data_IF_787664237017
#
_entry.id   IF_787664237017
#
_cell.length_a   1.000
_cell.length_b   1.000
_cell.length_c   1.000
_cell.angle_alpha   90.00
_cell.angle_beta   90.00
_cell.angle_gamma   90.00
#
_symmetry.space_group_name_H-M   'P 1'
#
loop_
_entity.id
_entity.type
_entity.pdbx_description
1 polymer ?
#
# COMPACT_ATOMS: atom_id res chain seq x y z
N UNK A 1 -27.17 -12.44 -33.63
CA UNK A 1 -27.95 -12.92 -32.39
C UNK A 1 -27.60 -13.22 -30.71
N UNK A 2 -26.98 -12.61 -31.07
CA UNK A 2 -25.80 -11.99 -29.41
C UNK A 2 -25.96 -10.72 -29.14
N UNK A 3 -26.71 -9.96 -29.71
CA UNK A 3 -26.64 -8.50 -29.49
C UNK A 3 -28.59 -7.92 -28.91
N UNK A 4 -29.78 -9.25 -29.03
CA UNK A 4 -30.16 -9.05 -28.83
C UNK A 4 -30.74 -9.53 -27.12
N UNK A 5 -29.69 -9.85 -26.48
CA UNK A 5 -30.08 -10.29 -25.28
C UNK A 5 -29.68 -9.40 -24.50
N UNK A 6 -28.78 -8.12 -24.44
CA UNK A 6 -28.47 -7.04 -23.63
C UNK A 6 -29.31 -6.04 -23.44
N UNK A 7 -30.06 -5.82 -24.67
CA UNK A 7 -31.48 -4.65 -24.87
C UNK A 7 -31.93 -4.98 -23.83
N UNK A 8 -32.83 -6.53 -23.97
CA UNK A 8 -33.78 -6.89 -23.28
C UNK A 8 -33.35 -7.33 -21.68
N UNK A 9 -32.90 -6.87 -21.53
CA UNK A 9 -32.38 -6.76 -19.54
C UNK A 9 -32.38 -5.10 -18.98
N UNK A 10 -31.93 -4.36 -19.84
CA UNK A 10 -31.78 -3.37 -19.60
C UNK A 10 -32.71 -2.69 -19.58
N UNK A 11 -34.14 -2.64 -20.63
CA UNK A 11 -35.53 -1.96 -20.44
C UNK A 11 -36.26 -3.02 -19.16
N UNK A 12 -35.79 -4.31 -18.72
CA UNK A 12 -36.55 -4.76 -17.61
C UNK A 12 -36.28 -3.86 -16.37
N UNK A 13 -34.88 -3.56 -16.26
CA UNK A 13 -34.54 -3.34 -15.39
C UNK A 13 -35.39 -1.87 -14.73
N UNK A 14 -35.44 -0.52 -15.70
CA UNK A 14 -35.80 0.52 -16.30
C UNK A 14 -37.64 0.45 -15.98
N UNK A 15 -37.83 -0.49 -16.57
CA UNK A 15 -39.38 -0.99 -16.83
C UNK A 15 -39.97 -1.28 -15.07
N UNK A 16 -39.06 -2.04 -14.49
CA UNK A 16 -39.36 -2.52 -12.85
C UNK A 16 -39.00 -1.30 -11.66
N UNK A 17 -38.83 0.27 -12.22
CA UNK A 17 -38.55 0.61 -11.12
C UNK A 17 -39.99 1.94 -11.94
N UNK A 18 -40.59 1.71 -12.76
CA UNK A 18 -41.69 2.71 -13.33
C UNK A 18 -43.12 2.14 -12.93
N UNK A 19 -43.01 1.36 -12.18
CA UNK A 19 -44.34 0.81 -11.84
C UNK A 19 -45.02 1.07 -10.56
N UNK A 20 -44.44 1.41 -9.62
CA UNK A 20 -44.80 1.97 -8.33
C UNK A 20 -44.86 3.95 -8.47
N UNK A 21 -45.14 4.26 -9.00
CA UNK A 21 -45.11 6.45 -9.07
C UNK A 21 -44.15 6.69 -7.68
N UNK A 22 -43.34 6.02 -7.56
CA UNK A 22 -42.02 6.66 -6.45
C UNK A 22 -40.74 6.95 -7.57
N UNK A 23 -40.06 8.34 -6.77
CA UNK A 23 -39.51 8.39 -8.18
C UNK A 23 -37.57 7.91 -7.20
N UNK A 24 -37.30 6.96 -8.54
CA UNK A 24 -36.18 5.95 -8.28
C UNK A 24 -34.99 6.79 -6.99
N UNK A 25 -34.68 6.49 -5.75
CA UNK A 25 -34.05 6.62 -4.75
C UNK A 25 -32.30 6.80 -5.55
N UNK A 26 -31.88 6.23 -6.52
CA UNK A 26 -30.78 6.45 -7.23
C UNK A 26 -30.62 6.17 -8.79
N UNK A 27 -30.05 6.55 -9.69
CA UNK A 27 -29.38 6.54 -10.97
C UNK A 27 -28.42 6.17 -11.34
N UNK A 28 -28.15 5.36 -12.22
CA UNK A 28 -26.80 5.03 -12.76
C UNK A 28 -26.62 5.74 -14.43
N UNK A 29 -25.43 6.29 -14.58
CA UNK A 29 -25.76 6.93 -15.91
C UNK A 29 -23.78 6.96 -16.32
N UNK A 30 -23.97 7.00 -17.74
CA UNK A 30 -22.54 7.14 -18.33
C UNK A 30 -22.27 8.78 -18.59
N UNK A 31 -21.19 9.01 -18.50
CA UNK A 31 -20.28 10.33 -18.20
C UNK A 31 -21.18 11.41 -19.68
N UNK A 32 -21.42 9.91 -20.74
CA UNK A 32 -21.60 10.88 -22.33
C UNK A 32 -23.51 11.37 -21.49
N UNK A 33 -23.88 10.66 -21.07
CA UNK A 33 -25.40 10.90 -21.50
C UNK A 33 -25.78 11.85 -19.65
N UNK A 34 -24.62 12.40 -19.28
CA UNK A 34 -24.93 13.19 -18.02
C UNK A 34 -24.22 14.72 -18.66
N UNK A 35 -23.67 14.60 -19.61
CA UNK A 35 -22.81 15.36 -20.36
C UNK A 35 -23.90 15.93 -21.47
N UNK A 36 -25.23 14.36 -21.87
CA UNK A 36 -26.24 15.46 -22.76
C UNK A 36 -27.29 15.74 -22.14
N UNK A 37 -27.60 14.88 -21.03
CA UNK A 37 -28.20 15.75 -20.44
C UNK A 37 -28.35 16.94 -19.04
N UNK A 38 -27.42 17.41 -19.32
CA UNK A 38 -26.27 18.52 -18.66
C UNK A 38 -27.54 19.58 -17.88
N UNK A 39 -28.37 19.87 -18.86
CA UNK A 39 -29.14 21.06 -18.64
C UNK A 39 -30.60 20.71 -17.66
N UNK A 40 -30.29 19.53 -16.98
CA UNK A 40 -31.28 19.31 -16.02
C UNK A 40 -30.19 19.11 -14.51
N UNK A 41 -28.79 19.05 -14.65
CA UNK A 41 -28.07 19.09 -13.86
C UNK A 41 -27.99 20.82 -13.42
N UNK A 42 -28.08 21.64 -12.83
CA UNK A 42 -27.99 23.04 -12.22
C UNK A 42 -26.18 23.00 -11.91
N UNK A 43 -25.81 22.10 -10.93
CA UNK A 43 -24.21 22.78 -11.50
C UNK A 43 -23.35 21.69 -11.80
N UNK A 44 -23.37 21.04 -12.45
CA UNK A 44 -23.30 19.95 -13.71
C UNK A 44 -21.31 20.36 -14.20
N UNK A 45 -21.29 21.72 -14.43
CA UNK A 45 -20.05 22.51 -14.53
C UNK A 45 -18.55 22.27 -13.88
N UNK A 46 -19.18 22.12 -12.48
CA UNK A 46 -18.04 21.68 -11.59
C UNK A 46 -17.42 20.26 -11.40
N UNK A 47 -18.67 19.00 -11.79
CA UNK A 47 -18.25 17.94 -11.74
C UNK A 47 -18.13 17.43 -13.21
N UNK A 48 -17.93 18.13 -13.68
CA UNK A 48 -17.72 17.53 -15.03
C UNK A 48 -16.19 17.65 -15.65
N UNK A 49 -15.34 18.47 -14.83
CA UNK A 49 -14.11 18.84 -15.25
C UNK A 49 -13.05 17.34 -14.62
N UNK A 50 -13.83 16.97 -13.72
CA UNK A 50 -13.53 15.87 -12.85
C UNK A 50 -13.49 14.54 -13.24
N UNK A 51 -14.78 14.10 -14.32
CA UNK A 51 -15.02 12.91 -15.15
C UNK A 51 -13.83 12.93 -16.42
N UNK A 52 -13.69 11.72 -16.24
CA UNK A 52 -12.50 11.02 -17.79
C UNK A 52 -11.45 10.79 -16.97
N UNK A 53 -10.84 11.33 -15.67
CA UNK A 53 -9.59 11.10 -15.20
C UNK A 53 -9.83 11.48 -13.82
N UNK A 54 -10.92 10.88 -13.15
CA UNK A 54 -10.74 10.77 -11.41
C UNK A 54 -9.51 9.84 -10.66
N UNK A 55 -8.88 10.92 -9.86
CA UNK A 55 -7.97 10.60 -9.30
C UNK A 55 -8.15 10.17 -7.67
N UNK A 56 -8.87 11.25 -7.00
CA UNK A 56 -9.17 10.76 -5.40
C UNK A 56 -10.45 11.09 -5.48
N UNK A 57 -11.29 10.93 -3.75
CA UNK A 57 -12.17 11.19 -3.78
C UNK A 57 -12.47 12.77 -3.36
N UNK A 58 -13.58 13.56 -3.65
CA UNK A 58 -13.99 14.17 -2.71
C UNK A 58 -15.18 14.80 -2.88
N UNK A 59 -15.52 15.82 -2.40
CA UNK A 59 -17.64 16.50 -1.75
C UNK A 59 -17.33 17.82 -1.64
N UNK A 60 -18.20 18.27 -2.55
CA UNK A 60 -18.30 19.82 -2.43
C UNK A 60 -20.05 20.03 -2.48
N UNK A 61 -20.46 21.03 -1.60
CA UNK A 61 -21.39 21.37 -1.51
C UNK A 61 -22.29 22.52 -1.91
N UNK A 62 -23.04 22.94 -2.68
CA UNK A 62 -23.14 23.43 -3.46
C UNK A 62 -24.90 24.20 -3.59
N UNK A 63 -25.60 24.93 -2.44
CA UNK A 63 -26.96 25.11 -2.60
C UNK A 63 -27.27 24.06 -1.98
N UNK A 64 -28.39 23.13 -2.42
CA UNK A 64 -28.91 22.19 -1.98
C UNK A 64 -28.93 20.63 -2.57
N UNK A 65 -27.67 20.23 -3.01
CA UNK A 65 -27.19 19.56 -3.58
C UNK A 65 -25.19 19.47 -2.72
N UNK A 66 -24.67 18.31 -2.66
CA UNK A 66 -23.85 17.39 -3.11
C UNK A 66 -23.05 16.54 -3.92
N UNK A 67 -22.33 17.20 -4.81
CA UNK A 67 -21.54 16.61 -5.93
C UNK A 67 -20.71 16.39 -5.67
N UNK A 68 -19.02 15.49 -6.35
CA UNK A 68 -18.43 14.83 -6.25
C UNK A 68 -17.41 13.57 -6.90
N UNK A 69 -16.92 13.03 -6.21
CA UNK A 69 -16.12 11.61 -6.86
C UNK A 69 -15.27 10.94 -5.81
N UNK A 70 -15.83 10.20 -6.22
CA UNK A 70 -15.18 8.37 -5.58
C UNK A 70 -14.01 7.86 -6.29
N UNK A 71 -12.84 7.22 -6.38
CA UNK A 71 -12.40 6.44 -6.58
C UNK A 71 -11.63 5.31 -5.48
N UNK A 72 -12.50 4.09 -5.57
CA UNK A 72 -11.85 3.22 -4.58
C UNK A 72 -10.56 2.49 -5.12
N UNK A 73 -9.45 2.60 -3.87
CA UNK A 73 -8.40 1.57 -4.54
C UNK A 73 -8.10 -0.11 -4.78
N UNK A 74 -7.40 0.05 -5.63
CA UNK A 74 -7.62 -1.44 -5.89
C UNK A 74 -6.74 -2.48 -4.96
N UNK A 75 -7.87 -3.46 -4.16
CA UNK A 75 -7.10 -4.12 -3.03
C UNK A 75 -6.73 -5.37 -3.37
N UNK A 76 -7.14 -5.66 -4.50
CA UNK A 76 -6.54 -7.33 -5.03
C UNK A 76 -6.30 -6.70 -6.58
N UNK A 77 -5.16 -7.31 -6.61
CA UNK A 77 -4.55 -7.55 -8.11
C UNK A 77 -5.46 -8.21 -9.23
N UNK A 78 -6.26 -9.07 -9.12
CA UNK A 78 -6.45 -10.14 -9.57
C UNK A 78 -8.13 -10.25 -9.85
N UNK A 79 -9.06 -9.22 -9.06
CA UNK A 79 -10.42 -9.47 -8.99
C UNK A 79 -10.85 -8.33 -9.78
N UNK A 80 -10.65 -7.00 -9.27
CA UNK A 80 -11.88 -6.53 -9.95
C UNK A 80 -11.11 -5.02 -10.25
N UNK A 81 -11.54 -4.94 -11.50
CA UNK A 81 -10.97 -3.76 -12.12
C UNK A 81 -11.42 -2.49 -10.77
N UNK A 82 -10.22 -1.23 -11.14
CA UNK A 82 -10.45 -0.32 -10.55
C UNK A 82 -11.70 0.87 -10.66
N UNK A 83 -12.94 1.18 -9.95
CA UNK A 83 -14.18 1.42 -10.29
C UNK A 83 -13.46 2.96 -9.33
N UNK A 84 -14.12 3.96 -10.54
CA UNK A 84 -14.32 5.30 -10.28
C UNK A 84 -15.30 5.91 -10.95
N UNK A 85 -16.12 6.50 -9.75
CA UNK A 85 -17.33 7.66 -10.63
C UNK A 85 -17.64 9.06 -10.10
N UNK A 86 -18.49 9.60 -10.55
CA UNK A 86 -18.64 11.10 -9.94
C UNK A 86 -20.37 10.74 -9.51
N UNK A 87 -20.08 11.11 -8.19
CA UNK A 87 -21.85 11.33 -7.74
C UNK A 87 -22.28 13.07 -7.55
N UNK A 88 -23.99 13.09 -7.83
CA UNK A 88 -24.43 14.34 -7.49
C UNK A 88 -25.97 13.39 -6.92
N UNK A 89 -25.84 14.12 -5.73
CA UNK A 89 -26.47 13.65 -4.53
C UNK A 89 -27.78 14.85 -3.97
N UNK A 90 -29.21 14.82 -4.45
CA UNK A 90 -29.96 15.77 -3.92
C UNK A 90 -30.77 15.39 -3.09
N UNK A 91 -31.86 16.11 -2.37
CA UNK A 91 -32.81 15.67 -1.10
C UNK A 91 -33.78 14.36 -2.14
N UNK A 92 -33.93 14.06 -2.98
CA UNK A 92 -34.58 12.80 -3.51
C UNK A 92 -33.79 11.81 -3.77
N UNK A 93 -32.98 12.31 -5.05
CA UNK A 93 -32.41 11.16 -5.74
C UNK A 93 -30.81 11.25 -6.00
N UNK A 94 -29.71 10.47 -5.55
CA UNK A 94 -28.29 10.16 -6.31
C UNK A 94 -28.47 9.76 -7.56
N UNK A 95 -27.58 10.79 -8.22
CA UNK A 95 -27.30 9.93 -9.51
C UNK A 95 -25.55 9.52 -9.18
N UNK A 96 -25.41 8.73 -10.08
CA UNK A 96 -23.98 8.29 -9.62
C UNK A 96 -23.79 7.74 -11.46
N UNK A 97 -22.27 8.81 -11.41
CA UNK A 97 -21.90 8.72 -12.87
C UNK A 97 -20.70 8.40 -13.33
N UNK A 98 -20.74 6.70 -14.01
CA UNK A 98 -19.35 6.08 -14.15
C UNK A 98 -18.58 6.74 -15.16
N UNK A 99 -17.56 6.59 -14.38
CA UNK A 99 -16.52 7.01 -14.83
C UNK A 99 -15.31 5.83 -15.38
N UNK A 100 -15.04 4.90 -14.48
CA UNK A 100 -13.78 3.97 -14.85
C UNK A 100 -14.39 2.59 -14.50
N UNK A 101 -13.92 1.17 -14.51
CA UNK A 101 -14.76 0.07 -14.42
C UNK A 101 -15.57 -0.45 -14.78
N UNK A 102 -16.57 -1.11 -13.95
CA UNK A 102 -17.89 -1.68 -14.21
C UNK A 102 -18.66 -1.06 -12.64
N UNK A 103 -19.31 -0.04 -12.60
CA UNK A 103 -19.99 0.15 -11.55
C UNK A 103 -21.06 -0.52 -11.52
N UNK A 104 -21.89 -0.52 -12.42
CA UNK A 104 -23.45 -1.04 -13.06
C UNK A 104 -23.16 -2.79 -12.38
N UNK A 105 -22.18 -3.12 -12.76
CA UNK A 105 -22.41 -4.61 -12.09
C UNK A 105 -21.33 -4.78 -10.62
N UNK A 106 -20.89 -3.88 -10.23
CA UNK A 106 -20.58 -4.24 -9.10
C UNK A 106 -21.85 -3.85 -8.39
N UNK A 107 -22.38 -2.48 -8.62
CA UNK A 107 -23.67 -2.07 -7.91
C UNK A 107 -24.69 -3.04 -7.65
N UNK A 108 -24.66 -4.30 -8.82
CA UNK A 108 -25.80 -4.90 -8.50
C UNK A 108 -25.70 -6.26 -7.87
N UNK A 109 -23.91 -6.52 -7.72
CA UNK A 109 -24.00 -7.59 -6.72
C UNK A 109 -23.99 -6.94 -5.04
N UNK A 110 -24.28 -5.19 -4.84
CA UNK A 110 -24.39 -5.07 -3.67
C UNK A 110 -26.08 -4.52 -3.33
N UNK A 111 -27.01 -4.95 -4.41
CA UNK A 111 -28.17 -4.42 -4.24
C UNK A 111 -28.54 -5.18 -3.64
N UNK A 112 -28.54 -6.52 -3.14
CA UNK A 112 -29.28 -7.51 -2.22
C UNK A 112 -29.36 -6.77 -0.53
N UNK A 113 -27.99 -5.55 -0.72
CA UNK A 113 -27.65 -4.93 0.48
C UNK A 113 -28.30 -3.74 0.86
N UNK A 114 -28.60 -3.15 -0.27
CA UNK A 114 -28.82 -1.41 -0.38
C UNK A 114 -30.44 -1.39 -0.60
N UNK A 115 -31.26 -2.55 -0.19
CA UNK A 115 -32.73 -2.00 -0.69
C UNK A 115 -33.78 -1.34 0.49
N UNK A 116 -33.18 -1.67 1.39
CA UNK A 116 -33.92 -1.14 2.63
C UNK A 116 -33.36 0.73 2.69
N UNK A 117 -33.59 1.20 2.13
CA UNK A 117 -33.03 3.02 1.91
C UNK A 117 -34.24 4.02 1.76
N UNK A 118 -34.55 4.49 2.64
CA UNK A 118 -35.70 5.71 2.85
C UNK A 118 -35.66 6.83 1.52
N UNK A 119 -34.32 6.75 1.89
CA UNK A 119 -33.68 8.15 1.23
C UNK A 119 -32.22 8.01 0.72
N UNK A 120 -32.51 8.99 -0.02
CA UNK A 120 -31.29 8.92 -1.79
C UNK A 120 -29.90 9.83 -0.35
N UNK A 121 -29.73 10.33 0.85
CA UNK A 121 -28.41 10.54 1.55
C UNK A 121 -28.64 9.16 2.60
N UNK A 122 -29.35 8.07 2.74
CA UNK A 122 -29.53 6.88 3.49
C UNK A 122 -28.68 6.20 2.45
N UNK A 123 -29.09 5.75 1.25
CA UNK A 123 -28.73 4.83 0.16
C UNK A 123 -27.52 5.50 0.00
N UNK A 124 -26.85 6.54 -0.24
CA UNK A 124 -25.35 7.03 -0.26
C UNK A 124 -24.66 6.86 0.62
N UNK A 125 -24.55 6.82 2.05
CA UNK A 125 -24.65 6.51 3.27
C UNK A 125 -24.05 5.00 3.20
N UNK A 126 -25.04 4.10 3.07
CA UNK A 126 -25.05 2.36 3.00
C UNK A 126 -24.62 2.28 1.60
N UNK A 127 -23.91 2.77 0.78
CA UNK A 127 -23.20 2.51 -0.62
C UNK A 127 -21.87 2.93 0.06
N UNK A 128 -20.97 4.50 0.66
CA UNK A 128 -19.80 4.24 1.56
C UNK A 128 -19.91 3.23 2.43
N UNK A 129 -20.49 2.78 3.29
CA UNK A 129 -20.69 1.47 4.33
C UNK A 129 -20.39 0.12 3.27
N UNK A 130 -20.61 -0.02 1.89
CA UNK A 130 -19.85 -1.16 1.43
C UNK A 130 -19.18 -1.09 1.01
N UNK A 131 -18.54 0.23 0.39
CA UNK A 131 -17.20 0.06 -0.48
C UNK A 131 -16.23 -0.37 0.67
N UNK A 132 -16.35 -0.13 1.96
CA UNK A 132 -15.35 -0.15 3.01
C UNK A 132 -15.57 -1.72 3.83
N UNK A 133 -16.61 -1.62 3.72
CA UNK A 133 -17.33 -3.23 4.53
C UNK A 133 -16.27 -4.11 4.98
N UNK A 134 -15.18 -4.19 3.97
CA UNK A 134 -14.20 -5.80 3.79
C UNK A 134 -13.00 -4.82 3.95
N UNK A 135 -12.60 -3.87 4.83
CA UNK A 135 -11.32 -3.09 5.04
C UNK A 135 -10.66 -3.55 5.62
N UNK A 136 -11.36 -3.75 6.85
CA UNK A 136 -10.96 -4.26 8.11
C UNK A 136 -10.08 -5.75 7.92
N UNK A 137 -10.98 -6.83 7.21
CA UNK A 137 -10.03 -7.72 6.81
C UNK A 137 -9.01 -7.60 5.61
N UNK A 138 -8.82 -6.54 5.20
CA UNK A 138 -8.20 -6.26 3.98
C UNK A 138 -6.43 -5.71 4.56
N UNK A 139 -7.14 -4.79 5.59
CA UNK A 139 -5.94 -4.43 6.91
C UNK A 139 -5.24 -5.45 7.69
N UNK A 140 -6.10 -6.25 7.95
CA UNK A 140 -5.44 -7.24 8.40
C UNK A 140 -4.43 -8.21 8.15
N UNK A 141 -5.60 -8.68 6.93
CA UNK A 141 -4.04 -9.55 6.04
C UNK A 141 -2.90 -9.22 5.38
N UNK A 142 -2.49 -7.38 5.28
CA UNK A 142 -1.23 -7.20 5.34
C UNK A 142 -0.13 -6.69 6.33
N UNK A 143 -1.11 -6.53 7.58
CA UNK A 143 -0.39 -6.64 8.63
C UNK A 143 0.41 -7.99 8.50
N UNK A 144 -0.59 -9.27 8.49
CA UNK A 144 -0.32 -10.63 8.28
C UNK A 144 0.91 -10.68 7.20
N UNK A 145 0.86 -10.12 6.65
CA UNK A 145 1.68 -10.39 5.20
C UNK A 145 3.15 -9.44 5.84
N UNK A 146 3.06 -8.60 6.14
CA UNK A 146 4.08 -8.14 7.17
C UNK A 146 5.31 -9.02 7.73
N UNK A 147 4.07 -9.29 8.84
CA UNK A 147 4.83 -10.49 9.78
C UNK A 147 5.38 -11.65 9.31
N UNK A 148 4.57 -12.02 8.32
CA UNK A 148 5.69 -12.96 7.60
C UNK A 148 6.64 -12.90 6.87
N UNK A 149 6.81 -11.65 6.41
CA UNK A 149 8.35 -10.89 5.83
C UNK A 149 8.94 -10.60 6.90
N UNK A 150 8.79 -9.97 8.37
CA UNK A 150 9.78 -9.89 9.13
C UNK A 150 10.24 -11.09 9.63
N UNK A 151 9.82 -12.31 9.69
CA UNK A 151 10.10 -13.62 9.92
C UNK A 151 11.15 -14.24 9.21
N UNK A 152 10.70 -13.83 7.94
CA UNK A 152 11.68 -14.34 6.73
C UNK A 152 12.79 -13.45 6.64
N UNK A 153 12.72 -12.23 7.13
CA UNK A 153 14.12 -11.61 6.65
C UNK A 153 14.92 -12.15 7.73
N UNK A 154 14.27 -12.31 9.12
CA UNK A 154 15.17 -12.83 9.87
C UNK A 154 15.82 -14.01 9.74
N UNK A 155 15.78 -15.11 8.66
CA UNK A 155 16.56 -16.62 8.47
C UNK A 155 17.28 -15.91 7.36
N UNK A 156 16.82 -14.84 5.72
CA UNK A 156 17.37 -14.61 5.14
C UNK A 156 16.71 -13.81 4.52
N UNK A 157 18.02 -13.03 3.76
CA UNK A 157 17.87 -11.83 3.38
C UNK A 157 17.12 -12.21 1.80
N UNK A 158 15.67 -11.88 1.47
CA UNK A 158 14.93 -12.04 0.30
C UNK A 158 15.31 -11.37 -0.68
N UNK A 159 15.77 -11.77 -1.92
CA UNK A 159 16.39 -11.11 -3.62
C UNK A 159 14.66 -10.01 -3.34
N UNK A 160 15.44 -8.91 -3.92
CA UNK A 160 14.12 -7.94 -4.42
C UNK A 160 13.53 -7.70 -3.48
N UNK A 161 13.95 -7.73 -1.67
CA UNK A 161 13.02 -6.86 -0.68
C UNK A 161 12.83 -5.45 -0.50
N UNK A 162 13.76 -4.75 -1.09
CA UNK A 162 13.59 -3.57 -0.92
C UNK A 162 12.54 -2.84 -2.38
N UNK A 163 12.12 -3.52 -3.31
CA UNK A 163 11.17 -3.33 -4.48
C UNK A 163 9.87 -3.72 -3.91
N UNK A 164 9.82 -4.69 -3.18
CA UNK A 164 8.77 -5.46 -2.24
C UNK A 164 8.13 -3.91 -0.92
N UNK A 165 9.07 -3.84 -0.41
CA UNK A 165 8.95 -2.61 0.39
C UNK A 165 8.32 -1.39 -0.01
N UNK A 166 8.93 -1.11 -1.34
CA UNK A 166 8.33 0.43 -2.06
C UNK A 166 7.48 0.22 -2.71
N UNK A 167 6.58 -0.97 -3.09
CA UNK A 167 5.16 -1.24 -3.45
C UNK A 167 4.18 -1.28 -1.89
N UNK A 168 4.28 -2.06 -1.27
CA UNK A 168 3.50 -1.87 -0.12
C UNK A 168 3.66 -0.08 0.72
N UNK A 169 4.54 0.65 0.49
CA UNK A 169 4.99 1.99 0.99
C UNK A 169 3.80 2.73 -0.27
N UNK A 170 3.96 2.27 -1.22
CA UNK A 170 3.05 3.29 -2.39
C UNK A 170 1.45 2.42 -1.86
N UNK A 171 1.38 1.58 -1.75
CA UNK A 171 -0.10 0.89 -1.45
C UNK A 171 -0.81 1.44 0.11
N UNK A 172 0.07 1.33 1.25
CA UNK A 172 -0.46 2.17 2.12
C UNK A 172 -0.61 3.66 1.94
N UNK A 173 0.35 3.95 1.05
CA UNK A 173 0.21 5.72 0.95
C UNK A 173 -0.96 6.41 0.36
N UNK A 174 -1.60 5.32 -0.91
CA UNK A 174 -3.35 5.55 -1.28
C UNK A 174 -4.13 5.32 -0.58
N UNK A 175 -3.78 4.18 -0.09
CA UNK A 175 -5.51 3.50 1.08
C UNK A 175 -5.18 5.00 2.66
N UNK A 176 -4.25 5.29 2.84
CA UNK A 176 -4.33 6.80 3.50
C UNK A 176 -5.04 7.99 3.09
N UNK A 177 -4.71 8.26 1.94
CA UNK A 177 -5.20 9.12 1.52
C UNK A 177 -6.69 8.66 1.14
N UNK A 178 -6.54 7.54 0.75
CA UNK A 178 -8.25 7.46 0.52
C UNK A 178 -9.37 7.31 1.98
N UNK A 179 -8.55 6.69 2.84
CA UNK A 179 -9.82 6.93 4.51
C UNK A 179 -9.51 8.38 4.39
N UNK A 180 -8.78 9.19 4.89
CA UNK A 180 -8.58 10.74 4.87
C UNK A 180 -9.67 11.31 3.95
N UNK A 181 -9.77 11.25 2.64
CA UNK A 181 -10.84 11.81 1.72
C UNK A 181 -12.23 11.56 2.37
N UNK A 182 -12.28 10.32 2.61
CA UNK A 182 -13.47 9.41 2.82
C UNK A 182 -14.22 9.57 4.28
N UNK A 183 -13.03 10.61 5.56
CA UNK A 183 -13.64 11.04 6.39
C UNK A 183 -13.69 12.81 5.92
N UNK A 184 -13.06 13.28 5.31
CA UNK A 184 -13.53 14.73 5.05
C UNK A 184 -15.30 14.55 4.15
N UNK A 185 -15.09 13.50 3.24
CA UNK A 185 -16.45 13.67 2.60
C UNK A 185 -17.37 13.39 3.97
N UNK A 186 -17.44 12.47 4.85
CA UNK A 186 -18.43 12.27 6.45
C UNK A 186 -18.25 13.46 6.78
N UNK A 187 -17.53 14.19 7.12
CA UNK A 187 -17.54 15.63 8.10
C UNK A 187 -18.12 16.53 7.17
N UNK A 188 -18.78 16.50 5.67
CA UNK A 188 -18.98 18.01 4.95
C UNK A 188 -20.68 16.99 5.20
N UNK A 189 -20.64 15.91 4.72
CA UNK A 189 -22.07 15.15 5.21
C UNK A 189 -22.61 15.89 6.45
N UNK A 190 -22.19 15.56 7.38
CA UNK A 190 -22.67 15.90 8.88
C UNK A 190 -23.00 17.12 8.87
N UNK A 191 -22.03 18.46 8.13
CA UNK A 191 -22.17 19.29 9.01
C UNK A 191 -23.32 20.12 7.92
N UNK A 192 -23.33 19.52 6.83
CA UNK A 192 -24.80 19.95 5.83
C UNK A 192 -25.84 18.76 5.99
N UNK A 193 -26.50 18.32 7.14
CA UNK A 193 -27.29 17.73 7.69
C UNK A 193 -29.01 18.07 7.25
N UNK A 194 -28.84 19.20 7.64
CA UNK A 194 -30.10 20.41 6.92
C UNK A 194 -30.61 19.92 5.76
N UNK A 195 -29.74 20.00 4.89
CA UNK A 195 -29.96 19.44 3.75
C UNK A 195 -30.62 18.29 3.06
N UNK A 196 -30.30 17.33 4.05
CA UNK A 196 -31.22 15.93 4.01
C UNK A 196 -32.01 15.24 5.09
N UNK A 197 -31.78 16.21 6.69
CA UNK A 197 -32.60 15.88 7.76
C UNK A 197 -31.78 15.36 8.54
N UNK A 198 -32.24 15.55 9.79
CA UNK A 198 -31.33 15.35 11.49
C UNK A 198 -30.86 14.01 11.69
N UNK A 199 -31.86 13.27 10.80
CA UNK A 199 -31.84 11.73 11.11
C UNK A 199 -30.13 11.46 10.72
N UNK A 200 -29.38 11.45 10.00
CA UNK A 200 -28.41 11.02 9.12
C UNK A 200 -27.16 11.42 9.88
N UNK A 201 -26.96 12.66 10.50
CA UNK A 201 -25.71 13.37 10.85
C UNK A 201 -24.93 12.43 11.70
N UNK A 202 -25.73 12.01 12.75
CA UNK A 202 -24.96 10.35 13.65
C UNK A 202 -24.65 9.28 13.16
N UNK A 203 -24.90 9.12 12.28
CA UNK A 203 -25.22 8.08 11.10
C UNK A 203 -23.38 8.57 10.66
N UNK A 204 -23.00 9.52 10.00
CA UNK A 204 -21.93 9.86 8.73
C UNK A 204 -21.32 10.22 9.99
N UNK A 205 -21.42 10.58 11.14
CA UNK A 205 -20.42 10.86 12.00
C UNK A 205 -19.41 9.17 12.81
N UNK A 206 -20.55 8.35 12.60
CA UNK A 206 -20.24 7.01 13.45
C UNK A 206 -19.16 6.63 11.48
N UNK A 207 -19.81 6.61 10.77
CA UNK A 207 -18.75 6.34 9.44
C UNK A 207 -17.47 7.17 9.21
N UNK A 208 -17.21 8.69 9.63
CA UNK A 208 -15.77 9.14 9.53
C UNK A 208 -14.95 8.59 11.16
N UNK A 209 -15.41 8.32 12.15
CA UNK A 209 -14.85 7.40 13.36
C UNK A 209 -14.38 6.07 12.76
N UNK A 210 -15.03 5.67 12.21
CA UNK A 210 -14.90 4.23 11.16
C UNK A 210 -13.53 4.72 10.34
N UNK A 211 -14.07 5.78 9.48
CA UNK A 211 -12.49 6.03 8.79
C UNK A 211 -11.28 6.60 8.96
N UNK A 212 -11.43 7.16 10.16
CA UNK A 212 -10.50 7.52 10.93
C UNK A 212 -9.45 6.37 11.93
N UNK A 213 -10.27 5.46 12.39
CA UNK A 213 -9.61 4.13 12.88
C UNK A 213 -8.74 3.69 11.85
N UNK A 214 -9.74 2.71 10.06
CA UNK A 214 -9.04 2.21 9.19
C UNK A 214 -7.41 3.37 9.00
N UNK A 215 -7.49 4.90 9.06
CA UNK A 215 -6.65 5.72 8.56
C UNK A 215 -5.04 5.11 9.98
N UNK A 216 -5.88 5.38 11.09
CA UNK A 216 -4.84 4.55 11.98
C UNK A 216 -3.84 3.41 11.97
N UNK A 217 -4.90 2.73 11.60
CA UNK A 217 -4.13 1.42 11.19
C UNK A 217 -3.30 1.27 9.98
N UNK A 218 -3.82 2.25 8.91
CA UNK A 218 -2.64 2.61 8.03
C UNK A 218 -1.41 2.85 8.32
N UNK A 219 -1.58 3.75 9.06
CA UNK A 219 -0.42 4.54 9.78
C UNK A 219 0.31 3.24 10.31
N UNK A 220 0.26 2.72 11.31
CA UNK A 220 0.76 1.51 12.65
C UNK A 220 1.47 0.57 10.96
N UNK A 221 0.53 0.27 9.80
CA UNK A 221 0.76 -0.65 8.67
C UNK A 221 2.54 0.41 8.23
N UNK A 222 2.59 1.29 8.24
CA UNK A 222 3.43 2.18 7.25
C UNK A 222 4.63 2.21 8.37
N UNK A 223 3.99 2.46 9.53
CA UNK A 223 5.18 2.22 10.43
C UNK A 223 5.94 1.45 10.36
N UNK A 224 5.35 -0.51 10.04
CA UNK A 224 5.49 -1.58 10.39
C UNK A 224 6.83 -1.73 8.85
N UNK A 225 6.46 -1.10 7.86
CA UNK A 225 7.44 -0.99 6.49
C UNK A 225 8.50 -0.25 7.15
N UNK A 226 8.50 0.69 7.84
CA UNK A 226 9.77 1.51 8.11
C UNK A 226 10.59 0.51 9.00
N UNK A 227 10.64 -0.35 9.55
CA UNK A 227 11.01 -1.33 10.85
C UNK A 227 11.40 -2.30 9.80
N UNK A 228 10.85 -2.87 8.75
CA UNK A 228 10.95 -3.98 8.20
C UNK A 228 12.62 -3.31 7.44
N UNK A 229 12.31 -2.02 6.65
CA UNK A 229 13.32 -1.89 6.08
C UNK A 229 14.48 -1.36 7.04
N UNK A 230 14.42 -0.75 8.10
CA UNK A 230 15.61 -0.60 9.36
C UNK A 230 16.23 -1.99 9.42
N UNK A 231 15.29 -3.06 9.86
CA UNK A 231 15.79 -4.39 9.90
C UNK A 231 16.53 -4.90 8.86
N UNK A 232 15.96 -4.91 7.63
CA UNK A 232 16.50 -5.33 6.31
C UNK A 232 18.01 -4.82 6.28
N UNK A 233 18.41 -3.28 6.69
CA UNK A 233 19.73 -2.21 6.72
C UNK A 233 20.66 -3.04 7.39
N UNK A 234 19.81 -3.37 9.02
CA UNK A 234 20.93 -3.93 9.91
C UNK A 234 21.48 -4.95 9.54
N UNK A 235 20.56 -6.27 8.53
CA UNK A 235 21.44 -7.09 8.19
C UNK A 235 22.14 -7.12 7.17
N UNK A 236 21.87 -5.77 6.09
CA UNK A 236 23.30 -5.77 5.23
C UNK A 236 24.45 -5.67 6.13
N UNK A 237 23.91 -4.37 6.65
CA UNK A 237 25.54 -4.58 7.70
C UNK A 237 26.33 -5.39 8.30
N UNK A 238 25.51 -6.59 9.19
CA UNK A 238 25.65 -7.60 9.71
C UNK A 238 26.81 -8.51 8.79
N UNK A 239 26.03 -8.72 7.44
CA UNK A 239 27.02 -9.34 6.27
C UNK A 239 27.80 -8.85 6.17
N UNK A 240 28.47 -7.33 5.71
CA UNK A 240 29.11 -6.54 5.38
C UNK A 240 30.20 -6.65 6.29
N UNK A 241 29.66 -6.23 7.84
CA UNK A 241 30.69 -6.43 9.06
C UNK A 241 31.41 -7.86 9.17
N UNK A 242 30.71 -8.85 8.89
CA UNK A 242 31.71 -10.18 8.77
C UNK A 242 32.30 -10.33 7.53
N UNK A 243 32.03 -10.15 6.42
CA UNK A 243 32.91 -9.95 5.55
C UNK A 243 34.08 -8.92 5.86
N UNK A 244 34.05 -8.30 6.26
CA UNK A 244 35.02 -6.87 6.50
C UNK A 244 35.91 -7.87 7.67
N UNK A 245 35.14 -8.31 9.14
CA UNK A 245 36.26 -9.39 9.73
C UNK A 245 37.05 -9.88 9.24
N UNK A 246 36.11 -11.34 8.29
CA UNK A 246 36.92 -11.83 7.84
C UNK A 246 38.30 -11.75 6.76
N UNK A 247 38.03 -10.07 6.16
CA UNK A 247 39.53 -10.20 4.95
C UNK A 247 40.11 -9.53 5.91
N UNK A 248 39.94 -9.07 7.32
CA UNK A 248 41.19 -8.48 8.14
C UNK A 248 41.46 -9.51 9.01
N UNK A 249 41.04 -10.64 9.52
CA UNK A 249 41.87 -11.19 9.79
C UNK A 249 42.83 -12.28 8.93
N UNK A 250 42.52 -12.17 7.56
CA UNK A 250 43.25 -13.12 6.48
C UNK A 250 44.51 -12.25 6.50
N UNK A 251 43.96 -10.98 6.19
CA UNK A 251 44.98 -9.68 5.85
C UNK A 251 46.08 -9.69 7.02
N UNK A 252 45.56 -9.73 8.36
CA UNK A 252 46.31 -9.73 9.27
C UNK A 252 46.99 -10.73 9.37
N UNK A 253 46.82 -12.29 8.98
CA UNK A 253 47.60 -13.32 9.06
C UNK A 253 48.51 -13.80 8.22
N UNK A 254 48.40 -12.66 7.15
CA UNK A 254 49.34 -13.07 5.75
C UNK A 254 50.29 -11.76 5.80
N UNK A 255 50.18 -10.73 6.62
CA UNK A 255 50.96 -9.57 6.61
C UNK A 255 52.63 -9.83 7.22
N UNK A 256 52.48 -10.32 8.65
CA UNK A 256 53.85 -10.61 9.36
C UNK A 256 54.44 -11.76 7.82
N UNK A 257 53.81 -13.09 7.53
CA UNK A 257 54.55 -13.84 6.91
C UNK A 257 55.20 -13.09 5.83
N UNK A 258 54.52 -12.01 4.67
CA UNK A 258 54.81 -11.63 3.88
C UNK A 258 56.29 -11.24 3.93
N UNK A 259 55.92 -10.24 5.18
CA UNK A 259 57.12 -9.66 5.27
C UNK A 259 58.47 -10.15 5.74
N UNK A 260 58.22 -11.47 6.36
CA UNK A 260 59.35 -12.61 6.59
C UNK A 260 59.75 -13.08 5.05
N UNK A 261 58.91 -13.49 4.56
CA UNK A 261 59.50 -13.95 3.37
C UNK A 261 59.54 -12.87 2.41
N UNK A 262 59.15 -11.94 2.68
CA UNK A 262 60.09 -10.66 1.42
C UNK A 262 61.35 -10.27 2.23
N UNK A 263 61.34 -10.30 3.78
CA UNK A 263 63.07 -9.75 4.23
C UNK A 263 64.25 -10.79 3.85
N UNK A 264 63.61 -12.87 3.73
CA UNK A 264 64.38 -13.61 3.21
C UNK A 264 64.47 -13.55 1.84
N UNK A 265 63.85 -12.97 1.14
CA UNK A 265 63.86 -13.09 -0.13
C UNK A 265 65.34 -11.72 -0.71
N UNK A 266 65.44 -11.01 -0.01
CA UNK A 266 66.11 -10.45 -0.37
C UNK A 266 67.09 -10.56 -0.88
N UNK A 267 68.13 -10.10 -2.72
CA UNK A 267 69.29 -10.94 -2.89
C UNK A 267 70.66 -9.54 -2.03
N UNK A 268 70.73 -9.72 -0.90
CA UNK A 268 71.76 -8.90 -0.16
C UNK A 268 73.32 -10.10 0.00
N UNK A 269 74.43 -9.64 -0.48
CA UNK A 269 75.19 -10.15 -0.65
C UNK A 269 75.99 -10.62 0.51
N UNK A 270 75.72 -10.41 2.23
CA UNK A 270 75.99 -10.67 2.85
C UNK A 270 74.96 -10.85 4.47
N UNK A 271 73.96 -12.17 4.48
CA UNK A 271 73.17 -12.44 5.03
C UNK A 271 73.81 -13.72 6.28
N UNK A 272 73.96 -13.76 7.17
CA UNK A 272 74.51 -14.70 8.01
C UNK A 272 73.91 -16.06 8.07
N UNK A 273 72.47 -15.41 8.44
CA UNK A 273 71.79 -16.55 9.05
C UNK A 273 71.16 -17.88 7.82
N UNK A 274 71.35 -17.34 6.57
CA UNK A 274 71.31 -17.99 5.18
C UNK A 274 72.23 -19.20 5.25
N UNK A 275 73.39 -18.81 5.56
CA UNK A 275 74.33 -20.20 5.66
C UNK A 275 74.40 -20.83 7.16
N UNK A 276 73.61 -20.49 7.90
CA UNK A 276 73.05 -21.85 9.31
C UNK A 276 72.18 -22.77 8.75
N UNK A 277 72.83 -24.14 9.19
CA UNK A 277 72.14 -25.76 8.96
C UNK A 277 70.72 -25.56 8.80
N UNK A 278 70.05 -25.20 10.66
CA UNK A 278 69.18 -24.69 10.64
C UNK A 278 68.27 -23.58 10.55
N UNK A 279 68.86 -22.98 9.71
CA UNK A 279 68.50 -21.56 9.43
C UNK A 279 66.45 -21.00 8.85
N UNK A 280 66.51 -22.22 7.73
CA UNK A 280 65.01 -22.18 7.19
C UNK A 280 64.28 -23.23 8.25
N UNK A 281 64.64 -24.16 9.63
CA UNK A 281 63.69 -24.79 10.30
C UNK A 281 63.84 -23.54 11.16
N UNK A 282 64.53 -22.78 11.74
CA UNK A 282 63.95 -21.53 12.54
C UNK A 282 63.17 -20.97 11.95
N UNK A 283 63.16 -20.28 10.62
CA UNK A 283 62.11 -19.21 10.09
C UNK A 283 60.71 -19.75 10.10
N UNK A 284 60.61 -21.20 9.90
CA UNK A 284 59.19 -22.59 9.64
C UNK A 284 59.03 -22.02 11.35
N UNK A 285 59.59 -22.33 12.27
CA UNK A 285 59.12 -22.27 13.43
C UNK A 285 58.38 -21.21 13.52
N UNK A 286 59.46 -19.79 13.60
CA UNK A 286 58.65 -18.51 13.68
C UNK A 286 57.92 -18.33 13.18
N UNK A 287 57.69 -18.49 11.73
CA UNK A 287 56.12 -18.35 10.93
C UNK A 287 55.22 -19.10 11.74
N UNK A 288 55.24 -20.80 12.12
CA UNK A 288 53.95 -20.84 12.51
C UNK A 288 53.29 -20.54 13.77
N UNK A 289 54.67 -20.51 14.60
CA UNK A 289 54.38 -19.56 16.37
C UNK A 289 53.88 -18.11 15.78
N UNK A 290 53.76 -17.42 15.10
CA UNK A 290 53.43 -16.45 14.50
C UNK A 290 51.50 -16.37 14.13
N UNK A 291 51.75 -17.39 12.97
CA UNK A 291 50.30 -17.14 12.81
C UNK A 291 49.45 -18.08 14.41
N UNK A 292 50.28 -18.93 15.07
CA UNK A 292 49.38 -19.59 16.35
C UNK A 292 49.14 -18.37 17.23
N UNK A 293 49.91 -17.92 17.60
CA UNK A 293 49.68 -16.47 18.34
C UNK A 293 48.87 -15.41 18.04
N UNK A 294 48.53 -15.21 16.72
CA UNK A 294 47.68 -14.38 16.13
C UNK A 294 46.12 -15.11 15.67
N UNK A 295 45.96 -16.27 15.82
CA UNK A 295 45.13 -17.08 15.29
C UNK A 295 44.23 -17.08 17.29
N UNK A 296 45.11 -17.49 18.13
CA UNK A 296 44.79 -17.80 19.81
C UNK A 296 44.55 -16.11 20.00
N UNK A 297 45.41 -15.06 19.06
CA UNK A 297 44.82 -13.76 19.71
C UNK A 297 42.69 -13.43 18.98
N UNK A 298 42.65 -13.38 17.84
CA UNK A 298 41.69 -13.21 17.30
C UNK A 298 40.37 -14.28 18.07
N UNK A 299 40.57 -15.43 18.45
CA UNK A 299 39.94 -16.55 19.01
C UNK A 299 39.53 -15.69 20.08
N UNK A 300 40.52 -15.62 21.30
CA UNK A 300 40.09 -14.58 22.26
C UNK A 300 39.40 -13.35 21.93
N UNK A 301 39.10 -12.48 21.37
CA UNK A 301 38.65 -11.26 20.61
C UNK A 301 37.12 -11.73 19.89
N UNK A 302 37.10 -12.83 20.00
CA UNK A 302 35.49 -13.31 19.52
C UNK A 302 35.14 -12.60 18.31
N UNK A 303 36.31 -12.68 17.15
CA UNK A 303 35.83 -12.26 15.95
C UNK A 303 35.68 -13.43 14.72
N UNK A 304 36.16 -14.71 15.58
CA UNK A 304 35.19 -15.42 14.80
C UNK A 304 33.81 -16.42 16.17
#
# INVERSE_FOLDING_TARGET
MAEDIGNAKDEKTSRALEDTGEQPVFLIMQAEEFCEKRKCFWYYKELLPSLGSIRYCKAEVIKNCVLGTIRIPQKNEQRHPQISFGFYLTEDTLYLIEDMGDLKGWMEMQMEKLRDSQSSNQFFLQLMEQMTEKDILYLAHLEKEMENMEERLLHSVPDHFFAILTKYRQKLSELNAYYEQLTAISDLMQSHDTIFGEKNAEQWDRYGHRMERFQNQVQLLRDNVLQLRELYQSQQDAQQNKVMCILTVVTTLFLPLTLLTGWYGMNFSYMPELTWKYGYLVVGIVAISMVTLETIYFKRKKFF
#
